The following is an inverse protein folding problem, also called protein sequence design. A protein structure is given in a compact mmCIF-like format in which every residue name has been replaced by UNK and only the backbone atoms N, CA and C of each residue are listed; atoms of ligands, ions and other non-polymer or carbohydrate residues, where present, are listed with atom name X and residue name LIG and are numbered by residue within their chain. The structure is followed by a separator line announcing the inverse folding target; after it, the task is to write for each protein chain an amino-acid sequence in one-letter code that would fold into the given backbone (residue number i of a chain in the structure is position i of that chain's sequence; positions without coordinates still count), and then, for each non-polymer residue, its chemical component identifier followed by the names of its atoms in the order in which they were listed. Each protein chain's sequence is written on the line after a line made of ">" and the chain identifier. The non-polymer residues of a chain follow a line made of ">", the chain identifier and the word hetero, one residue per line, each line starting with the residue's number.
data_IF_439234748332
#
_entry.id   IF_439234748332
#
_cell.length_a   1.000
_cell.length_b   1.000
_cell.length_c   1.000
_cell.angle_alpha   90.00
_cell.angle_beta   90.00
_cell.angle_gamma   90.00
#
_symmetry.space_group_name_H-M   'P 1'
#
loop_
_entity.id
_entity.type
_entity.pdbx_description
1 polymer ?
#
# COMPACT_ATOMS: atom_id res chain seq x y z
N UNK A 1 49.43 37.65 -51.75
CA UNK A 1 50.36 37.61 -51.15
C UNK A 1 50.37 37.44 -49.11
N UNK A 2 49.34 36.77 -49.31
CA UNK A 2 49.52 35.52 -48.79
C UNK A 2 50.26 35.02 -47.29
N UNK A 3 50.23 35.05 -46.78
CA UNK A 3 51.33 34.83 -45.32
C UNK A 3 50.62 33.47 -45.20
N UNK A 4 51.70 32.86 -44.48
CA UNK A 4 51.87 31.19 -44.08
C UNK A 4 50.67 30.49 -43.21
N UNK A 5 50.18 29.95 -43.60
CA UNK A 5 49.78 28.97 -42.82
C UNK A 5 50.58 27.84 -41.91
N UNK A 6 50.25 28.21 -40.22
CA UNK A 6 50.26 27.37 -39.26
C UNK A 6 49.55 26.94 -38.76
N UNK A 7 49.71 25.02 -38.92
CA UNK A 7 48.74 24.22 -38.33
C UNK A 7 48.94 23.85 -36.83
N UNK A 8 47.25 24.00 -36.58
CA UNK A 8 47.12 23.98 -34.74
C UNK A 8 46.49 22.50 -34.78
N UNK A 9 46.97 21.70 -34.36
CA UNK A 9 46.84 20.09 -33.79
C UNK A 9 45.90 20.19 -32.95
N UNK A 10 44.43 20.00 -33.72
CA UNK A 10 43.62 19.23 -32.61
C UNK A 10 43.19 18.28 -31.58
N UNK A 11 44.32 18.31 -30.73
CA UNK A 11 44.04 17.11 -29.60
C UNK A 11 42.72 16.74 -29.91
N UNK A 12 42.24 15.80 -30.10
CA UNK A 12 41.11 15.16 -29.80
C UNK A 12 41.17 14.10 -28.46
N UNK A 13 40.42 15.05 -27.75
CA UNK A 13 40.22 14.60 -26.32
C UNK A 13 39.49 13.22 -25.80
N UNK A 14 39.73 11.91 -26.07
CA UNK A 14 39.59 10.83 -25.69
C UNK A 14 38.30 10.95 -24.73
N UNK A 15 37.15 10.72 -24.86
CA UNK A 15 36.06 10.63 -24.15
C UNK A 15 36.07 9.87 -23.24
N UNK A 16 35.93 9.89 -21.59
CA UNK A 16 35.46 8.35 -20.85
C UNK A 16 35.08 7.35 -21.58
N UNK A 17 35.54 6.34 -21.29
CA UNK A 17 34.91 4.79 -21.06
C UNK A 17 34.21 4.94 -20.49
N UNK A 18 32.69 5.08 -21.31
CA UNK A 18 31.47 4.20 -20.46
C UNK A 18 31.87 3.06 -19.76
N UNK A 19 31.71 3.20 -18.27
CA UNK A 19 31.96 1.68 -17.61
C UNK A 19 30.84 1.05 -17.58
N UNK A 20 30.73 0.13 -18.04
CA UNK A 20 29.57 -0.80 -17.46
C UNK A 20 29.51 -1.75 -16.55
N UNK A 21 28.87 -0.92 -15.58
CA UNK A 21 28.89 -1.11 -14.18
C UNK A 21 28.18 -0.19 -12.90
N UNK A 22 27.10 -0.16 -13.08
CA UNK A 22 26.49 0.62 -11.85
C UNK A 22 24.86 0.01 -11.59
N UNK A 23 25.14 -0.66 -10.75
CA UNK A 23 23.66 -1.71 -10.73
C UNK A 23 23.26 -0.78 -9.58
N UNK A 24 23.11 -0.07 -9.37
CA UNK A 24 22.50 1.18 -8.28
C UNK A 24 22.17 2.44 -8.06
N UNK A 25 21.15 3.03 -9.06
CA UNK A 25 20.65 4.08 -9.55
C UNK A 25 20.85 5.12 -8.29
N UNK A 26 21.08 6.51 -7.87
CA UNK A 26 21.26 7.10 -6.85
C UNK A 26 20.44 6.79 -5.86
N UNK A 27 20.02 7.44 -4.66
CA UNK A 27 18.66 7.63 -3.62
C UNK A 27 17.98 8.50 -4.53
N UNK A 28 16.86 7.82 -4.88
CA UNK A 28 15.40 8.74 -5.21
C UNK A 28 14.27 9.33 -4.16
N UNK A 29 13.73 10.45 -4.12
CA UNK A 29 12.71 10.44 -3.21
C UNK A 29 11.22 10.73 -3.83
N UNK A 30 10.75 11.13 -3.45
CA UNK A 30 8.98 10.65 -3.86
C UNK A 30 8.55 12.20 -3.77
N UNK A 31 7.56 12.48 -4.85
CA UNK A 31 7.08 13.53 -4.83
C UNK A 31 5.68 13.52 -3.62
N UNK A 32 5.76 15.32 -2.60
CA UNK A 32 4.82 15.35 -1.99
C UNK A 32 3.21 14.93 -1.77
N UNK A 33 2.76 14.98 -3.05
CA UNK A 33 1.64 14.34 -3.20
C UNK A 33 1.11 12.46 -2.95
N UNK A 34 2.57 11.59 -3.15
CA UNK A 34 2.68 10.09 -3.09
C UNK A 34 2.87 10.42 -1.40
N UNK A 35 3.74 11.27 -1.29
CA UNK A 35 3.96 11.25 0.72
C UNK A 35 3.00 11.50 1.65
N UNK A 36 2.02 12.39 0.86
CA UNK A 36 0.84 12.57 2.16
C UNK A 36 -0.15 11.34 1.65
N UNK A 37 -0.31 10.63 0.35
CA UNK A 37 -0.77 9.37 -0.03
C UNK A 37 -0.65 8.37 1.58
N UNK A 38 0.52 7.78 1.36
CA UNK A 38 1.34 7.53 2.18
C UNK A 38 1.27 7.54 3.45
N UNK A 39 0.65 8.64 4.27
CA UNK A 39 0.59 9.20 5.14
C UNK A 39 -0.76 9.01 5.61
N UNK A 40 -1.54 9.51 4.70
CA UNK A 40 -3.12 9.66 5.20
C UNK A 40 -3.50 8.25 5.19
N UNK A 41 -2.87 6.72 4.17
CA UNK A 41 -3.61 5.63 3.58
C UNK A 41 -2.49 5.51 5.09
N UNK A 42 -1.60 5.21 6.10
CA UNK A 42 -1.37 4.82 7.04
C UNK A 42 -1.52 5.04 8.33
N UNK A 43 -1.43 6.19 8.20
CA UNK A 43 -3.23 6.82 9.68
C UNK A 43 -4.33 5.68 9.65
N UNK A 44 -4.87 6.15 8.34
CA UNK A 44 -6.35 5.10 8.63
C UNK A 44 -6.01 3.96 8.75
N UNK A 45 -4.99 3.27 8.06
CA UNK A 45 -4.88 1.54 8.58
C UNK A 45 -4.18 1.60 10.40
N UNK A 46 -3.66 2.74 10.54
CA UNK A 46 -3.12 2.46 11.95
C UNK A 46 -4.12 2.92 13.13
N UNK A 47 -5.43 3.62 12.76
CA UNK A 47 -6.45 3.85 13.28
C UNK A 47 -7.07 2.84 13.70
N UNK A 48 -7.52 2.06 11.94
CA UNK A 48 -8.30 0.70 12.57
C UNK A 48 -7.24 -0.10 13.31
N UNK A 49 -6.48 -0.24 12.82
CA UNK A 49 -5.59 -1.52 13.90
C UNK A 49 -5.54 -1.19 15.34
N UNK A 50 -5.33 0.52 15.64
CA UNK A 50 -5.48 0.71 17.00
C UNK A 50 -7.11 0.75 17.42
N UNK A 51 -8.37 0.33 16.90
CA UNK A 51 -9.42 1.02 16.98
C UNK A 51 -9.98 -0.79 17.62
N UNK A 52 -9.68 -1.58 16.40
CA UNK A 52 -9.61 -3.22 16.67
C UNK A 52 -8.80 -3.69 17.72
N UNK A 53 -7.37 -3.20 18.24
CA UNK A 53 -6.90 -3.51 19.20
C UNK A 53 -7.49 -3.18 20.54
N UNK A 54 -8.01 -2.19 20.84
CA UNK A 54 -8.95 -1.93 21.84
C UNK A 54 -10.12 -2.24 21.95
N UNK A 55 -10.70 -2.75 21.20
CA UNK A 55 -12.63 -3.27 21.24
C UNK A 55 -12.02 -4.32 21.04
N UNK A 56 -11.01 -5.33 20.99
CA UNK A 56 -10.57 -6.44 21.47
C UNK A 56 -10.08 -6.93 23.18
N UNK A 57 -9.38 -5.63 23.36
CA UNK A 57 -9.20 -6.01 24.38
C UNK A 57 -10.35 -5.74 25.66
N UNK A 58 -11.29 -4.72 25.15
CA UNK A 58 -12.84 -4.42 26.06
C UNK A 58 -13.21 -5.46 26.16
N UNK A 59 -13.69 -6.68 24.91
CA UNK A 59 -14.04 -7.62 24.89
C UNK A 59 -13.31 -9.13 25.34
N UNK A 60 -12.36 -9.03 25.84
CA UNK A 60 -11.53 -10.30 26.39
C UNK A 60 -11.87 -9.90 28.09
N UNK A 61 -12.13 -8.13 28.80
CA UNK A 61 -12.70 -7.80 29.87
C UNK A 61 -14.01 -8.14 30.00
N UNK A 62 -15.14 -7.85 29.33
CA UNK A 62 -16.40 -8.26 29.16
C UNK A 62 -16.78 -8.58 28.01
N UNK A 63 -17.13 -10.09 27.86
CA UNK A 63 -17.76 -10.83 26.62
C UNK A 63 -19.05 -9.90 26.34
N UNK A 64 -20.12 -9.55 26.89
CA UNK A 64 -20.80 -8.65 26.51
C UNK A 64 -21.18 -7.31 26.09
N UNK A 65 -19.71 -6.77 25.88
CA UNK A 65 -19.37 -6.06 25.39
C UNK A 65 -19.40 -5.66 23.81
N UNK A 66 -20.23 -4.75 23.51
CA UNK A 66 -20.67 -4.77 21.93
C UNK A 66 -20.03 -3.74 21.41
N UNK A 67 -19.00 -4.29 20.19
CA UNK A 67 -18.20 -3.02 19.61
C UNK A 67 -18.85 -1.85 18.91
N UNK A 68 -18.44 -0.88 18.74
CA UNK A 68 -19.28 0.41 18.40
C UNK A 68 -19.26 0.35 16.80
N UNK A 69 -18.29 -0.38 15.94
CA UNK A 69 -19.03 -0.88 14.57
C UNK A 69 -19.88 -2.66 14.59
N UNK A 70 -20.40 -2.77 15.38
CA UNK A 70 -21.29 -3.83 15.37
C UNK A 70 -23.36 -3.27 15.62
N UNK A 71 -23.49 -3.09 14.17
CA UNK A 71 -24.90 -2.47 14.32
C UNK A 71 -25.99 -3.41 13.87
N UNK A 72 -25.44 -4.83 12.96
CA UNK A 72 -26.39 -5.74 12.26
C UNK A 72 -25.72 -6.73 12.57
N UNK A 73 -26.39 -8.57 12.14
CA UNK A 73 -25.74 -9.16 12.29
C UNK A 73 -24.90 -9.72 10.70
N UNK A 74 -24.71 -8.95 9.65
CA UNK A 74 -24.20 -8.75 8.92
C UNK A 74 -22.70 -7.60 8.89
N UNK A 75 -22.95 -6.68 9.44
CA UNK A 75 -22.28 -5.74 9.55
C UNK A 75 -22.08 -5.87 11.24
N UNK A 76 -20.82 -7.11 11.93
CA UNK A 76 -20.67 -7.45 13.17
C UNK A 76 -18.80 -7.40 13.56
N UNK A 77 -18.33 -6.21 14.11
CA UNK A 77 -16.88 -7.18 14.44
C UNK A 77 -16.63 -7.83 15.24
N UNK A 78 -17.77 -7.84 16.50
CA UNK A 78 -17.61 -9.17 17.37
C UNK A 78 -17.36 -10.53 16.65
N UNK A 79 -17.84 -10.62 15.86
CA UNK A 79 -17.79 -12.31 15.20
C UNK A 79 -16.65 -12.38 14.19
N UNK A 80 -16.10 -11.48 14.21
CA UNK A 80 -14.62 -11.46 13.17
C UNK A 80 -13.81 -11.61 14.82
N UNK A 81 -13.66 -10.46 15.89
CA UNK A 81 -12.79 -10.30 16.17
C UNK A 81 -12.67 -11.74 17.51
N UNK A 82 -13.79 -12.41 17.51
CA UNK A 82 -13.79 -13.72 18.29
C UNK A 82 -13.10 -15.51 17.15
N UNK A 83 -13.19 -14.82 16.12
CA UNK A 83 -12.67 -15.62 15.45
C UNK A 83 -11.23 -15.95 15.66
N UNK A 84 -11.11 -17.53 15.10
CA UNK A 84 -9.80 -18.09 15.04
C UNK A 84 -8.91 -17.09 13.79
N UNK A 85 -9.24 -17.11 12.82
CA UNK A 85 -8.98 -15.74 11.57
C UNK A 85 -8.44 -14.50 11.99
N UNK A 86 -8.50 -14.17 13.46
CA UNK A 86 -8.44 -12.83 14.04
C UNK A 86 -6.81 -13.26 14.67
N UNK A 87 -6.27 -14.57 15.15
CA UNK A 87 -4.72 -14.40 15.24
C UNK A 87 -3.56 -15.75 14.55
N UNK A 88 -3.58 -14.68 13.10
CA UNK A 88 -3.14 -16.06 11.90
C UNK A 88 -1.69 -16.34 12.51
N UNK A 89 -0.68 -15.68 12.98
CA UNK A 89 0.82 -15.30 13.42
C UNK A 89 0.91 -15.85 14.99
N UNK A 90 -0.45 -16.35 15.76
CA UNK A 90 -0.08 -16.36 16.95
C UNK A 90 -0.24 -15.04 18.04
N UNK A 91 -0.43 -13.93 17.32
CA UNK A 91 -0.67 -12.86 18.23
C UNK A 91 -1.85 -12.09 17.44
N UNK A 92 -2.47 -11.30 17.79
CA UNK A 92 -3.94 -10.25 16.80
C UNK A 92 -3.17 -9.91 15.71
N UNK A 93 -3.95 -10.15 15.01
CA UNK A 93 -3.70 -9.76 13.19
C UNK A 93 -3.65 -8.13 13.44
N UNK A 94 -4.52 -7.57 14.80
CA UNK A 94 -4.49 -5.89 14.65
C UNK A 94 -2.91 -5.12 14.80
N UNK A 95 -2.51 -5.55 15.89
CA UNK A 95 -1.12 -5.98 15.79
C UNK A 95 0.15 -5.75 15.16
N UNK A 96 0.15 -6.53 14.39
CA UNK A 96 0.65 -6.29 13.13
C UNK A 96 0.49 -5.02 12.37
N UNK A 97 -0.81 -4.87 11.69
CA UNK A 97 -1.40 -3.32 11.59
C UNK A 97 -0.83 -2.42 11.99
N UNK A 98 -0.73 -2.38 13.41
CA UNK A 98 -0.41 -1.33 14.41
C UNK A 98 1.26 -0.59 14.16
N UNK A 99 2.03 -2.07 13.83
CA UNK A 99 3.82 -1.67 13.44
C UNK A 99 3.63 -1.46 12.37
N UNK A 100 2.92 -1.79 11.22
CA UNK A 100 3.27 -2.03 9.42
C UNK A 100 2.43 -0.74 9.06
N UNK A 101 1.57 -0.39 9.39
CA UNK A 101 1.23 0.90 9.56
C UNK A 101 1.83 2.29 9.89
N UNK A 102 2.43 2.00 11.26
CA UNK A 102 3.20 2.94 11.46
C UNK A 102 4.26 3.25 11.35
N UNK A 103 4.91 2.01 10.51
CA UNK A 103 6.41 2.29 9.55
C UNK A 103 6.07 2.90 8.63
N UNK A 104 5.00 2.73 7.46
CA UNK A 104 4.71 3.64 6.76
C UNK A 104 4.56 5.11 6.92
N UNK A 105 3.62 5.52 7.84
CA UNK A 105 3.26 6.98 8.19
C UNK A 105 5.00 7.48 8.63
N UNK A 106 5.93 6.41 9.27
CA UNK A 106 7.16 7.42 9.57
C UNK A 106 7.92 7.94 7.91
N UNK A 107 7.51 6.14 6.88
CA UNK A 107 8.30 6.55 5.67
C UNK A 107 7.87 7.76 4.95
N UNK A 108 6.43 7.85 5.16
CA UNK A 108 5.69 9.25 4.41
C UNK A 108 6.64 10.41 5.00
N UNK A 109 6.24 10.74 6.44
CA UNK A 109 7.07 11.72 7.06
C UNK A 109 8.36 11.55 6.71
N UNK A 110 9.13 10.89 6.86
CA UNK A 110 10.54 10.84 6.29
C UNK A 110 10.08 11.43 4.58
N UNK A 111 9.82 11.42 3.74
CA UNK A 111 9.73 11.40 2.51
C UNK A 111 9.49 13.28 2.27
N UNK A 112 8.35 13.46 3.11
CA UNK A 112 7.78 15.07 3.29
C UNK A 112 9.16 15.58 4.36
N UNK A 113 10.15 15.27 5.01
CA UNK A 113 11.30 15.73 5.19
C UNK A 113 12.27 15.33 4.27
N UNK A 114 12.08 15.37 3.14
CA UNK A 114 13.00 15.06 1.82
C UNK A 114 13.83 14.00 2.11
N UNK A 115 13.33 13.06 2.72
CA UNK A 115 14.55 11.38 2.69
C UNK A 115 14.80 11.30 1.12
N UNK A 116 15.34 10.53 0.88
CA UNK A 116 15.48 9.96 -0.23
C UNK A 116 16.02 8.57 -0.01
N UNK A 117 15.44 7.55 -0.40
CA UNK A 117 15.64 6.11 -0.82
C UNK A 117 15.77 5.26 -1.61
N UNK A 118 17.22 4.09 -1.44
CA UNK A 118 17.41 3.52 -2.64
C UNK A 118 16.59 2.29 -3.02
N UNK A 119 16.69 2.12 -4.59
CA UNK A 119 15.95 1.04 -5.14
C UNK A 119 15.37 0.11 -4.30
N UNK A 120 16.10 -0.89 -3.47
CA UNK A 120 15.92 -1.41 -2.79
C UNK A 120 14.87 -1.41 -1.84
N UNK A 121 14.87 -0.27 -1.33
CA UNK A 121 13.98 0.32 -0.19
C UNK A 121 12.58 0.36 -0.47
N UNK A 122 12.30 1.21 -2.16
CA UNK A 122 11.00 0.81 -3.00
C UNK A 122 10.65 -0.72 -2.90
N UNK A 123 11.60 -1.44 -3.18
CA UNK A 123 10.83 -2.81 -3.94
C UNK A 123 10.52 -3.19 -2.30
N UNK A 124 10.99 -3.13 -1.62
CA UNK A 124 10.68 -3.76 -0.07
C UNK A 124 9.54 -3.23 0.16
N UNK A 125 9.29 -1.91 -0.01
CA UNK A 125 8.18 -1.24 0.80
C UNK A 125 6.94 -2.30 -0.40
N UNK A 126 6.77 -2.30 -1.87
CA UNK A 126 6.25 -2.77 -2.89
C UNK A 126 6.11 -4.26 -2.29
N UNK A 127 7.39 -5.00 -1.79
CA UNK A 127 6.86 -6.43 -1.36
C UNK A 127 5.90 -6.33 -0.01
N UNK A 128 6.10 -5.39 0.65
CA UNK A 128 5.27 -5.11 1.37
C UNK A 128 4.09 -4.89 1.87
N UNK A 129 3.72 -3.88 0.53
CA UNK A 129 2.31 -3.75 0.11
C UNK A 129 2.11 -4.49 -0.19
N UNK A 130 2.18 -5.05 -1.03
CA UNK A 130 1.66 -6.36 -1.90
C UNK A 130 1.39 -7.97 -1.20
N UNK A 131 2.45 -8.11 -0.22
CA UNK A 131 1.95 -8.60 1.09
C UNK A 131 0.59 -8.47 1.79
N UNK A 132 0.57 -7.35 2.24
CA UNK A 132 -0.87 -6.46 3.08
C UNK A 132 -1.91 -6.78 2.23
N UNK A 133 -1.95 -6.73 0.46
CA UNK A 133 -3.23 -6.87 -0.12
C UNK A 133 -3.22 -7.77 -0.05
N UNK A 134 -2.42 -8.89 -0.26
CA UNK A 134 -2.83 -10.42 -0.24
C UNK A 134 -3.64 -10.98 1.18
N UNK A 135 -2.56 -10.36 2.07
CA UNK A 135 -3.45 -11.19 3.67
C UNK A 135 -4.73 -10.26 3.73
N UNK A 136 -4.65 -9.11 3.51
CA UNK A 136 -6.50 -8.49 3.32
C UNK A 136 -7.20 -9.04 2.37
N UNK A 137 -6.84 -10.02 1.20
CA UNK A 137 -7.83 -10.58 0.46
C UNK A 137 -8.01 -11.60 1.22
N UNK A 138 -7.07 -13.06 1.63
CA UNK A 138 -7.48 -13.55 2.01
C UNK A 138 -8.30 -13.37 3.76
N UNK A 139 -7.95 -12.52 4.91
CA UNK A 139 -8.84 -12.09 5.54
C UNK A 139 -10.65 -11.44 5.33
N UNK A 140 -10.29 -10.99 4.11
CA UNK A 140 -11.57 -10.61 3.41
C UNK A 140 -12.35 -11.82 2.87
N UNK A 141 -12.10 -13.08 2.44
CA UNK A 141 -11.96 -14.33 1.98
C UNK A 141 -13.03 -15.05 2.62
N UNK A 142 -12.45 -15.04 4.09
CA UNK A 142 -12.67 -15.38 5.45
C UNK A 142 -13.88 -15.00 5.80
N UNK A 143 -13.88 -13.88 6.04
CA UNK A 143 -14.80 -13.06 6.74
C UNK A 143 -16.08 -12.93 5.35
N UNK A 144 -16.16 -13.18 4.07
CA UNK A 144 -17.29 -13.01 3.76
C UNK A 144 -17.90 -14.32 3.47
N UNK A 145 -17.04 -15.28 3.60
CA UNK A 145 -17.77 -16.84 3.08
C UNK A 145 -17.36 -18.18 3.82
N UNK A 146 -16.27 -17.39 5.07
CA UNK A 146 -16.89 -18.41 5.76
C UNK A 146 -17.24 -17.69 7.28
N UNK A 147 -16.74 -16.70 7.93
CA UNK A 147 -17.39 -16.35 9.19
C UNK A 147 -18.85 -15.53 8.58
N UNK A 148 -19.29 -15.00 7.86
CA UNK A 148 -20.36 -14.39 6.98
C UNK A 148 -20.97 -12.75 8.08
N UNK A 149 -19.67 -12.44 7.99
CA UNK A 149 -19.68 -10.97 8.86
C UNK A 149 -18.92 -9.83 8.63
N UNK A 150 -18.91 -8.79 8.46
CA UNK A 150 -18.21 -7.34 7.46
C UNK A 150 -17.86 -6.26 8.97
N UNK A 151 -16.65 -6.16 9.26
CA UNK A 151 -15.95 -5.03 10.36
C UNK A 151 -15.87 -4.33 9.36
N UNK A 152 -16.44 -2.79 9.48
CA UNK A 152 -16.22 -1.72 9.01
C UNK A 152 -14.77 -1.21 9.60
N UNK A 153 -13.86 -0.98 10.62
CA UNK A 153 -12.41 -1.49 10.64
C UNK A 153 -11.48 -2.09 9.50
N UNK A 154 -11.80 -3.04 9.48
CA UNK A 154 -11.51 -4.10 8.67
C UNK A 154 -11.50 -3.89 6.91
N UNK A 155 -12.35 -2.77 6.85
CA UNK A 155 -12.61 -2.61 5.12
C UNK A 155 -11.96 -1.11 5.19
N UNK A 156 -12.19 -0.46 6.09
CA UNK A 156 -11.14 0.85 6.14
C UNK A 156 -9.41 0.19 6.26
N UNK A 157 -9.11 -0.51 6.73
CA UNK A 157 -7.98 -0.77 6.76
C UNK A 157 -7.70 -1.34 5.62
N UNK A 158 -8.43 -2.49 4.31
CA UNK A 158 -8.78 -3.11 3.31
C UNK A 158 -8.24 -1.73 2.29
N UNK A 159 -8.99 -0.89 2.06
CA UNK A 159 -9.11 0.67 1.00
C UNK A 159 -8.00 1.29 1.48
N UNK A 160 -7.05 1.18 2.64
CA UNK A 160 -5.83 2.17 3.15
C UNK A 160 -4.70 1.43 2.29
N UNK A 161 -4.72 -0.12 2.32
CA UNK A 161 -3.68 -1.27 2.27
C UNK A 161 -3.78 -1.18 0.62
N UNK A 162 -4.79 -1.31 0.01
CA UNK A 162 -4.82 -1.29 -1.37
C UNK A 162 -4.55 0.26 -2.01
N UNK A 163 -4.91 1.59 -1.44
CA UNK A 163 -4.37 2.66 -1.96
C UNK A 163 -2.86 2.33 -1.57
N UNK A 164 -2.36 2.43 -0.57
CA UNK A 164 -0.53 2.23 -0.48
C UNK A 164 0.03 1.17 -1.37
N UNK A 165 -0.81 -0.02 -1.81
CA UNK A 165 -0.11 -0.91 -3.04
C UNK A 165 0.28 0.14 -4.65
N UNK A 166 -1.27 0.42 -4.79
CA UNK A 166 -1.34 0.95 -6.09
C UNK A 166 -0.46 2.05 -6.18
N UNK A 167 -0.07 3.33 -5.48
CA UNK A 167 0.47 3.99 -5.34
C UNK A 167 1.86 3.50 -5.18
N UNK A 168 2.24 2.98 -4.64
CA UNK A 168 3.67 2.31 -4.55
C UNK A 168 4.22 1.96 -5.83
N UNK A 169 2.95 0.82 -6.10
CA UNK A 169 3.61 0.29 -7.76
C UNK A 169 3.49 1.57 -8.93
N UNK A 170 2.83 2.67 -9.18
CA UNK A 170 3.11 3.47 -10.22
C UNK A 170 4.33 4.70 -9.23
N UNK A 171 4.77 4.80 -8.33
CA UNK A 171 5.71 5.34 -8.41
C UNK A 171 7.14 4.10 -8.95
N UNK A 172 7.22 2.99 -8.36
CA UNK A 172 8.31 2.32 -8.78
C UNK A 172 8.18 2.24 -10.35
N UNK A 173 7.16 1.80 -11.08
CA UNK A 173 6.81 1.79 -12.58
C UNK A 173 7.55 2.88 -13.11
N UNK A 174 6.82 4.23 -12.46
CA UNK A 174 7.33 5.49 -13.19
C UNK A 174 9.15 5.85 -13.17
N UNK A 175 10.11 5.40 -11.78
CA UNK A 175 10.83 5.44 -11.64
C UNK A 175 11.60 4.30 -12.32
N UNK A 176 10.88 3.25 -12.95
CA UNK A 176 11.52 2.14 -13.65
C UNK A 176 11.93 0.89 -12.80
N UNK A 177 11.85 1.15 -11.88
CA UNK A 177 12.15 0.18 -10.81
C UNK A 177 11.78 -1.41 -11.13
N UNK A 178 10.31 -1.28 -11.53
CA UNK A 178 9.74 -2.44 -11.84
C UNK A 178 10.09 -2.63 -13.74
N UNK A 179 10.11 -3.94 -14.10
CA UNK A 179 9.97 -3.65 -15.70
C UNK A 179 8.61 -3.91 -16.14
N UNK A 180 8.59 -2.81 -16.51
CA UNK A 180 6.93 -2.74 -17.16
C UNK A 180 6.64 -2.70 -18.57
N UNK A 181 6.26 -3.00 -19.83
CA UNK A 181 5.82 -2.86 -21.10
C UNK A 181 5.73 -0.89 -20.76
N UNK A 182 6.11 -0.56 -22.13
CA UNK A 182 5.68 0.85 -22.49
C UNK A 182 4.04 1.40 -22.39
N UNK A 183 3.32 0.36 -22.79
CA UNK A 183 2.21 0.87 -23.13
C UNK A 183 1.30 0.25 -21.17
N UNK A 184 1.72 -0.55 -20.42
CA UNK A 184 1.52 -0.56 -19.13
C UNK A 184 2.04 0.52 -18.85
N UNK A 185 3.36 1.40 -18.79
CA UNK A 185 3.79 2.30 -18.13
C UNK A 185 2.63 3.52 -18.42
N UNK A 186 2.05 3.75 -19.74
CA UNK A 186 1.17 4.99 -19.97
C UNK A 186 0.06 4.93 -19.56
N UNK A 187 -0.73 3.53 -19.45
CA UNK A 187 -2.10 3.56 -19.07
C UNK A 187 -2.20 3.92 -17.76
N UNK A 188 -0.77 3.66 -16.50
CA UNK A 188 -0.46 3.78 -15.23
C UNK A 188 -0.56 4.74 -14.63
N UNK A 189 0.04 5.38 -16.09
CA UNK A 189 0.62 6.95 -15.91
C UNK A 189 -0.60 7.95 -16.04
N UNK A 190 -1.33 7.64 -16.98
CA UNK A 190 -2.98 8.18 -17.25
C UNK A 190 -3.78 7.79 -16.19
N UNK A 191 -4.20 6.74 -15.83
CA UNK A 191 -5.35 6.05 -14.96
C UNK A 191 -4.83 5.80 -13.45
N UNK A 192 -3.69 6.30 -12.90
CA UNK A 192 -3.39 6.03 -11.94
C UNK A 192 -4.01 5.39 -10.68
N UNK A 193 -5.35 6.92 -10.74
CA UNK A 193 -6.60 6.77 -9.46
C UNK A 193 -7.71 5.35 -9.79
N UNK A 194 -7.28 5.05 -11.31
CA UNK A 194 -8.83 3.79 -11.65
C UNK A 194 -8.20 2.81 -11.45
N UNK A 195 -7.25 2.53 -11.05
CA UNK A 195 -6.63 0.97 -10.16
C UNK A 195 -7.10 0.75 -8.61
N UNK A 196 -7.05 1.49 -8.11
CA UNK A 196 -7.28 1.47 -6.88
C UNK A 196 -8.80 1.89 -6.65
N UNK A 197 -9.27 2.05 -7.38
CA UNK A 197 -10.61 2.77 -7.12
C UNK A 197 -11.46 1.58 -7.83
N UNK A 198 -11.47 1.25 -9.05
CA UNK A 198 -11.94 -0.46 -9.44
C UNK A 198 -11.59 -1.87 -8.51
N UNK A 199 -10.43 -1.78 -8.04
CA UNK A 199 -9.88 -2.72 -6.79
C UNK A 199 -10.97 -2.47 -5.41
N UNK A 200 -10.64 -0.90 -5.23
CA UNK A 200 -12.33 -0.78 -4.18
C UNK A 200 -12.95 -1.39 -4.46
N UNK A 201 -13.78 -1.06 -5.70
CA UNK A 201 -15.53 -1.02 -6.24
C UNK A 201 -15.95 -2.50 -6.59
N UNK A 202 -14.92 -3.73 -6.92
CA UNK A 202 -14.83 -4.98 -7.22
C UNK A 202 -15.03 -5.84 -5.53
N UNK A 203 -14.46 -5.07 -4.34
CA UNK A 203 -14.20 -5.12 -3.37
C UNK A 203 -15.57 -5.61 -2.74
N UNK A 204 -16.29 -3.62 -3.20
CA UNK A 204 -17.95 -3.79 -2.83
C UNK A 204 -18.82 -4.44 -3.59
N UNK A 205 -18.69 -4.39 -4.67
CA UNK A 205 -19.28 -5.14 -5.11
C UNK A 205 -19.60 -6.80 -4.97
N UNK A 206 -18.28 -7.70 -4.68
CA UNK A 206 -18.70 -8.56 -3.33
C UNK A 206 -19.26 -8.47 -2.09
N UNK A 207 -19.12 -7.67 -1.79
CA UNK A 207 -20.19 -7.41 -0.53
C UNK A 207 -21.15 -7.26 -0.74
N UNK A 208 -22.13 -6.15 -1.73
CA UNK A 208 -23.37 -6.10 -2.02
C UNK A 208 -24.02 -7.11 -2.27
N UNK A 209 -23.10 -8.15 -3.44
CA UNK A 209 -23.65 -9.08 -3.99
C UNK A 209 -23.74 -10.56 -2.60
N UNK A 210 -22.85 -10.46 -1.64
CA UNK A 210 -22.96 -11.45 -0.71
C UNK A 210 -24.51 -11.37 0.14
N UNK A 211 -24.36 -10.44 0.45
CA UNK A 211 -25.70 -10.19 1.17
C UNK A 211 -26.77 -9.40 0.93
N UNK A 212 -27.15 -9.48 -0.48
CA UNK A 212 -28.02 -8.59 -1.85
C UNK A 212 -29.64 -8.82 -0.89
N UNK A 213 -30.02 -9.99 -0.70
CA UNK A 213 -31.54 -10.58 -0.48
C UNK A 213 -31.60 -9.50 0.78
N UNK A 214 -30.60 -9.23 2.26
CA UNK A 214 -30.78 -8.79 3.70
C UNK A 214 -30.96 -7.13 3.31
N UNK A 215 -30.03 -6.47 1.88
CA UNK A 215 -29.96 -4.90 1.75
C UNK A 215 -31.52 -5.00 1.09
N UNK A 216 -32.31 -5.68 0.29
CA UNK A 216 -33.79 -5.55 0.04
C UNK A 216 -34.70 -5.85 0.49
N UNK A 217 -34.37 -6.11 1.29
CA UNK A 217 -35.63 -6.80 2.41
C UNK A 217 -36.26 -5.99 3.42
#
# INVERSE_FOLDING_TARGET
>A
MAADAAVDEVRADEGPARSEGDGGGGPVGAGRAFALTLVISGFAGLLAAWVITLDKFHLLEDPDFTPACSFNPVVSCGSIMESDQAEVFGFPNPMLGMVTYGMVVAIGMGLLAGARYRRWFWLGLQAGTLFGVAFCTWLMYQSLYEINALCLWCCLAWVATIVMFWYTTWHNVRQGFLPAPRGVRSVLEEFHWLFPTVHVGVIGMLILTRWWDFWTS
#
